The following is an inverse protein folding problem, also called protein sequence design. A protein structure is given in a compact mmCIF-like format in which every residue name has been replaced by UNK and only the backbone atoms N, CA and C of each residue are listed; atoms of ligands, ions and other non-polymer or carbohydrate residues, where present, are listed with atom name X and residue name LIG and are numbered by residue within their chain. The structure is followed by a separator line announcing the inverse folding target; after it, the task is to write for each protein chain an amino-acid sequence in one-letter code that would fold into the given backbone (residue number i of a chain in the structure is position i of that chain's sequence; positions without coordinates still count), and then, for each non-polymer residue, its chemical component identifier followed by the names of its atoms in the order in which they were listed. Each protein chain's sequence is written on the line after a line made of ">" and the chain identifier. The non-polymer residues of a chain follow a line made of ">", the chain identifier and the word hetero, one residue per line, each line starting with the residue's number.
data_IF_214071791619
#
_entry.id   IF_214071791619
#
_cell.length_a   1.000
_cell.length_b   1.000
_cell.length_c   1.000
_cell.angle_alpha   90.00
_cell.angle_beta   90.00
_cell.angle_gamma   90.00
#
_symmetry.space_group_name_H-M   'P 1'
#
loop_
_entity.id
_entity.type
_entity.pdbx_description
1 polymer ?
#
# COMPACT_ATOMS: atom_id res chain seq x y z
N UNK A 1 -14.38 -6.51 0.86
CA UNK A 1 -14.53 -4.81 0.87
C UNK A 1 -13.72 -4.00 0.05
N UNK A 2 -14.34 -3.71 -1.23
CA UNK A 2 -13.75 -2.89 -1.91
C UNK A 2 -13.25 -1.68 -1.53
N UNK A 3 -12.21 -1.18 -1.82
CA UNK A 3 -11.52 -0.24 -1.55
C UNK A 3 -10.67 0.76 -2.80
N UNK A 4 -11.42 1.62 -3.13
CA UNK A 4 -10.57 2.81 -3.97
C UNK A 4 -9.91 4.02 -2.92
N UNK A 5 -8.76 4.06 -3.27
CA UNK A 5 -8.01 5.33 -2.31
C UNK A 5 -7.86 6.41 -3.48
N UNK A 6 -6.72 7.32 -2.94
CA UNK A 6 -6.42 8.35 -4.11
C UNK A 6 -5.35 7.92 -5.04
N UNK A 7 -4.41 6.54 -4.43
CA UNK A 7 -3.33 6.47 -5.12
C UNK A 7 -3.55 4.71 -5.18
N UNK A 8 -4.15 4.36 -4.41
CA UNK A 8 -4.44 2.49 -4.75
C UNK A 8 -5.77 2.52 -4.52
N UNK A 9 -5.92 1.06 -5.37
CA UNK A 9 -7.79 0.07 -5.33
C UNK A 9 -7.03 -1.07 -4.90
N UNK A 10 -8.32 -1.88 -4.88
CA UNK A 10 -8.14 -3.41 -3.91
C UNK A 10 -9.32 -3.57 -3.41
N UNK A 11 -9.54 -5.12 -2.94
CA UNK A 11 -10.06 -5.25 -1.81
C UNK A 11 -9.69 -6.09 -0.79
N UNK A 12 -10.20 -5.81 0.47
CA UNK A 12 -10.42 -6.41 1.31
C UNK A 12 -10.82 -7.61 1.90
N UNK A 13 -9.98 -8.53 1.58
CA UNK A 13 -10.49 -10.02 2.08
C UNK A 13 -10.57 -10.55 3.28
N UNK A 14 -11.64 -10.06 3.90
CA UNK A 14 -12.28 -10.61 5.98
C UNK A 14 -12.44 -11.53 5.89
N UNK A 15 -12.16 -12.95 5.33
CA UNK A 15 -11.81 -14.26 5.68
C UNK A 15 -10.62 -14.78 5.60
N UNK A 16 -9.65 -14.34 5.20
CA UNK A 16 -7.92 -14.17 4.72
C UNK A 16 -7.28 -13.15 6.06
N UNK A 17 -7.77 -11.91 6.30
CA UNK A 17 -7.38 -10.66 7.34
C UNK A 17 -6.37 -9.96 5.99
N UNK A 18 -6.76 -9.71 4.66
CA UNK A 18 -5.74 -9.76 3.64
C UNK A 18 -6.13 -8.62 2.75
N UNK A 19 -5.61 -7.62 2.63
CA UNK A 19 -5.50 -7.11 1.29
C UNK A 19 -5.42 -7.04 0.06
N UNK A 20 -6.11 -6.79 -0.35
CA UNK A 20 -5.63 -7.49 -2.30
C UNK A 20 -5.36 -6.35 -2.60
N UNK A 21 -4.19 -5.74 -2.95
CA UNK A 21 -4.04 -4.89 -4.21
C UNK A 21 -4.24 -4.93 -5.26
N UNK A 22 -4.73 -4.26 -6.02
CA UNK A 22 -5.09 -4.22 -7.20
C UNK A 22 -4.74 -3.23 -8.25
N UNK A 23 -4.91 -1.92 -7.79
CA UNK A 23 -4.00 -1.10 -8.07
C UNK A 23 -3.33 -0.25 -7.65
N UNK A 24 -1.80 0.29 -8.38
CA UNK A 24 -0.71 1.30 -7.70
C UNK A 24 -0.91 2.44 -8.70
N UNK A 25 -1.58 3.63 -8.40
CA UNK A 25 -0.67 4.61 -9.60
C UNK A 25 -1.59 4.35 -10.75
N UNK A 26 -1.07 4.24 -12.05
CA UNK A 26 -1.19 4.04 -13.10
C UNK A 26 -1.10 2.54 -13.31
N UNK A 27 -0.36 1.96 -12.45
CA UNK A 27 -0.20 0.39 -12.80
C UNK A 27 -1.27 -0.23 -12.39
N UNK A 28 -1.92 -1.71 -12.75
CA UNK A 28 -2.53 -2.83 -12.44
C UNK A 28 -1.14 -3.62 -11.94
N UNK A 29 -2.02 -4.41 -10.71
CA UNK A 29 -0.75 -5.39 -10.25
C UNK A 29 -2.02 -6.63 -9.01
N UNK A 30 -1.80 -7.28 -8.91
CA UNK A 30 -2.48 -8.38 -7.94
C UNK A 30 -1.22 -8.51 -6.75
N UNK A 31 -1.35 -7.59 -5.64
CA UNK A 31 0.00 -8.30 -4.87
C UNK A 31 -1.27 -8.39 -3.27
N UNK A 32 -1.25 -9.53 -2.61
CA UNK A 32 -1.82 -9.60 -1.64
C UNK A 32 -0.98 -9.32 -0.52
N UNK A 33 -1.31 -8.70 0.81
CA UNK A 33 -0.73 -8.33 2.16
C UNK A 33 -1.71 -8.79 3.19
N UNK A 34 -0.58 -9.61 3.85
CA UNK A 34 -1.47 -10.17 5.08
C UNK A 34 -1.47 -8.86 6.07
N UNK A 35 -1.48 -9.05 7.68
CA UNK A 35 -1.38 -8.07 8.59
C UNK A 35 0.55 -7.59 8.44
N UNK A 36 0.97 -8.61 8.78
CA UNK A 36 2.18 -8.23 9.01
C UNK A 36 2.76 -7.79 7.75
N UNK A 37 2.65 -8.42 6.90
CA UNK A 37 3.50 -7.44 5.52
C UNK A 37 2.63 -6.21 5.44
N UNK A 38 1.43 -5.70 5.27
CA UNK A 38 0.97 -4.55 5.50
C UNK A 38 1.84 -3.70 6.64
N UNK A 39 2.01 -4.02 7.83
CA UNK A 39 2.36 -3.44 9.29
C UNK A 39 3.83 -3.15 8.70
N UNK A 40 4.70 -3.95 7.77
CA UNK A 40 6.20 -3.85 7.74
C UNK A 40 5.84 -2.98 6.66
N UNK A 41 5.30 -2.95 5.64
CA UNK A 41 5.53 -1.86 4.50
C UNK A 41 4.71 -0.76 5.23
N UNK A 42 3.78 -0.19 6.28
CA UNK A 42 3.11 0.84 6.62
C UNK A 42 4.33 1.57 7.67
N UNK A 43 5.30 1.11 8.67
CA UNK A 43 6.15 1.30 9.29
C UNK A 43 7.42 1.98 8.31
N UNK A 44 7.92 0.75 7.21
CA UNK A 44 9.08 1.13 6.70
C UNK A 44 8.66 2.86 5.84
N UNK A 45 7.76 2.88 5.35
CA UNK A 45 7.22 3.87 4.49
C UNK A 45 7.06 5.09 5.64
N UNK A 46 6.49 4.80 6.55
CA UNK A 46 6.42 6.07 7.96
C UNK A 46 7.42 6.55 7.95
N UNK A 47 8.75 5.61 8.48
CA UNK A 47 10.06 5.71 9.12
C UNK A 47 10.63 7.23 8.05
N UNK A 48 10.31 6.97 6.28
CA UNK A 48 10.68 7.27 5.61
C UNK A 48 9.97 8.86 4.71
N UNK A 49 9.35 9.35 5.08
CA UNK A 49 8.00 10.15 5.31
C UNK A 49 9.03 11.54 5.03
N UNK A 50 9.79 11.45 5.82
CA UNK A 50 10.77 12.92 5.29
C UNK A 50 12.00 12.81 4.18
N UNK A 51 12.35 11.86 3.41
CA UNK A 51 13.60 11.11 3.19
C UNK A 51 13.17 12.23 1.43
N UNK A 52 13.40 13.11 1.25
CA UNK A 52 13.15 14.19 -0.25
C UNK A 52 13.68 13.31 -1.29
N UNK A 53 13.89 12.08 -1.49
CA UNK A 53 14.32 11.26 -2.98
C UNK A 53 12.93 10.79 -3.28
N UNK A 54 11.89 10.61 -1.93
CA UNK A 54 11.11 9.18 -2.42
C UNK A 54 11.54 7.73 -1.72
N UNK A 55 10.77 6.60 -2.09
CA UNK A 55 10.71 5.77 -2.12
C UNK A 55 10.40 4.79 -3.13
N UNK A 56 11.46 3.49 -2.82
CA UNK A 56 10.92 2.53 -3.76
C UNK A 56 10.22 1.31 -3.14
N UNK A 57 9.46 0.74 -3.76
CA UNK A 57 8.05 -0.08 -2.96
C UNK A 57 8.18 -1.29 -3.98
N UNK A 58 8.42 -2.46 -3.79
CA UNK A 58 8.85 -3.95 -4.14
C UNK A 58 7.19 -4.93 -3.90
N UNK A 59 6.47 -4.68 -4.80
CA UNK A 59 5.43 -5.68 -4.78
C UNK A 59 5.66 -7.47 -5.32
N UNK A 60 4.29 -7.98 -5.13
CA UNK A 60 4.75 -9.49 -5.37
C UNK A 60 5.39 -9.59 -6.98
N UNK A 61 4.63 -8.73 -7.69
CA UNK A 61 5.36 -9.10 -9.08
C UNK A 61 6.70 -8.63 -9.44
N UNK A 62 7.19 -8.69 -8.47
CA UNK A 62 8.62 -7.99 -8.62
C UNK A 62 8.17 -6.56 -9.28
N UNK A 63 7.58 -5.87 -9.27
CA UNK A 63 6.71 -4.77 -9.60
C UNK A 63 7.55 -3.62 -8.64
N UNK A 64 9.00 -2.71 -9.15
CA UNK A 64 9.24 -1.46 -8.48
C UNK A 64 8.42 -0.69 -8.19
N UNK A 65 7.97 -0.04 -7.58
CA UNK A 65 6.73 1.23 -7.96
C UNK A 65 7.77 2.48 -7.22
N UNK A 66 8.31 3.20 -7.95
CA UNK A 66 8.98 4.41 -7.18
C UNK A 66 7.85 5.62 -6.66
N UNK A 67 7.67 6.28 -5.73
CA UNK A 67 6.97 7.19 -5.23
C UNK A 67 7.61 8.32 -5.12
N UNK A 68 7.26 9.11 -5.67
CA UNK A 68 7.39 10.60 -4.87
C UNK A 68 7.02 10.84 -3.61
N UNK A 69 7.54 11.78 -3.05
CA UNK A 69 7.46 12.73 -1.86
C UNK A 69 5.84 12.61 -1.96
N UNK A 70 5.39 13.58 -2.89
CA UNK A 70 3.71 13.26 -2.83
C UNK A 70 3.03 12.15 -2.88
N UNK A 71 3.27 11.29 -3.59
CA UNK A 71 2.85 9.86 -3.72
C UNK A 71 2.95 9.09 -2.82
N UNK A 72 3.74 9.37 -1.93
CA UNK A 72 4.33 8.75 -0.19
C UNK A 72 3.08 9.20 0.20
N UNK A 73 3.01 10.31 0.45
CA UNK A 73 1.76 10.96 1.41
C UNK A 73 0.88 10.77 0.92
N UNK A 74 -0.02 10.54 -0.17
CA UNK A 74 -1.13 9.91 -0.94
C UNK A 74 -1.21 8.32 -0.50
N UNK A 75 -0.07 7.38 -0.36
CA UNK A 75 -0.21 5.92 -0.17
C UNK A 75 -0.53 6.04 1.24
N UNK A 76 0.25 6.85 1.92
CA UNK A 76 0.30 7.03 3.40
C UNK A 76 -1.03 6.96 4.05
N UNK A 77 -1.69 8.07 3.24
CA UNK A 77 -2.93 8.23 3.78
C UNK A 77 -4.23 7.01 2.70
N UNK A 78 -3.39 6.90 2.05
CA UNK A 78 -4.51 5.47 1.86
C UNK A 78 -4.12 3.91 2.62
N UNK A 79 -3.48 3.60 3.20
CA UNK A 79 -3.10 2.96 3.95
C UNK A 79 -3.89 3.13 5.95
N UNK A 80 -3.37 4.34 5.88
CA UNK A 80 -4.20 4.53 7.45
C UNK A 80 -5.69 4.22 6.97
N UNK A 81 -6.33 4.38 6.25
CA UNK A 81 -7.68 3.88 5.35
C UNK A 81 -7.53 2.45 5.60
N UNK A 82 -7.09 1.90 5.22
CA UNK A 82 -7.64 0.30 5.33
C UNK A 82 -6.63 0.02 6.63
N UNK A 83 -5.89 0.48 7.59
CA UNK A 83 -4.92 -0.44 8.42
C UNK A 83 -6.49 -0.49 9.51
N UNK A 84 -7.48 0.21 9.87
CA UNK A 84 -8.13 -0.35 10.93
C UNK A 84 -9.15 -1.74 10.04
N UNK A 85 -9.01 -2.08 9.03
CA UNK A 85 -9.95 -3.23 8.69
C UNK A 85 -9.21 -4.29 9.07
N UNK A 86 -7.79 -5.13 9.37
CA UNK A 86 -7.30 -5.73 9.85
C UNK A 86 -7.67 -6.18 11.33
N UNK A 87 -8.37 -7.21 11.53
CA UNK A 87 -8.25 -7.30 12.94
C UNK A 87 -7.43 -8.40 14.01
#
# INVERSE_FOLDING_TARGET
>A
MEFTGEILSGNFDQLNDTFILQQVKQHTTTSSFNKNQFQMIYEYLNQHTQDSDGQVLSLNDQLLIQLSQEELSLFMNDLDRIRPMFQ
#
